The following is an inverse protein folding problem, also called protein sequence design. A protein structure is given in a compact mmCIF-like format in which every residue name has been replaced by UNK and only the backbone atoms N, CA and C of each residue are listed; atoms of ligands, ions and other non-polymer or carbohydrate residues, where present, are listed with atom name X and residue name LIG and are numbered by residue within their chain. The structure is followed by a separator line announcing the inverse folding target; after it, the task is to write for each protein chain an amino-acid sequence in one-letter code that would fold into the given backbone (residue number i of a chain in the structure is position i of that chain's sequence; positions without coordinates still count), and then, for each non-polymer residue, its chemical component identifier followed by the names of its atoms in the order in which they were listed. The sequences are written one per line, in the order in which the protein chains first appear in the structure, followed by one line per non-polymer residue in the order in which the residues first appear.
data_IF_650703457525
#
_entry.id   IF_650703457525
#
_cell.length_a   1.000
_cell.length_b   1.000
_cell.length_c   1.000
_cell.angle_alpha   90.00
_cell.angle_beta   90.00
_cell.angle_gamma   90.00
#
_symmetry.space_group_name_H-M   'P 1'
#
loop_
_entity.id
_entity.type
_entity.pdbx_description
1 polymer ?
#
# COMPACT_ATOMS: atom_id res chain seq x y z
N UNK A 1 -3.60 -28.72 31.65
CA UNK A 1 -3.42 -27.17 31.28
C UNK A 1 -2.82 -26.05 30.87
N UNK A 2 -2.37 -25.96 29.57
CA UNK A 2 -1.69 -24.61 29.04
C UNK A 2 -2.62 -23.48 28.93
N UNK A 3 -1.76 -22.42 29.87
CA UNK A 3 -2.14 -20.97 29.83
C UNK A 3 -2.15 -20.80 28.79
N UNK A 4 -3.22 -20.04 28.34
CA UNK A 4 -3.07 -19.42 27.41
C UNK A 4 -2.94 -17.50 27.70
N UNK A 5 -1.92 -17.36 27.23
CA UNK A 5 -1.57 -16.36 27.52
C UNK A 5 -1.47 -14.71 26.93
N UNK A 6 -2.55 -14.13 27.91
CA UNK A 6 -3.72 -13.02 27.44
C UNK A 6 -2.54 -12.13 27.45
N UNK A 7 -2.33 -11.08 26.06
CA UNK A 7 -1.61 -9.73 26.13
C UNK A 7 -2.72 -8.51 26.57
N UNK A 8 -2.40 -7.81 27.75
CA UNK A 8 -3.62 -7.01 27.63
C UNK A 8 -2.74 -5.75 27.13
N UNK A 9 -3.57 -4.87 26.26
CA UNK A 9 -3.37 -3.32 25.80
C UNK A 9 -3.68 -2.38 26.93
N UNK A 10 -2.76 -1.60 27.17
CA UNK A 10 -3.28 -0.60 28.53
C UNK A 10 -3.29 0.61 27.76
N UNK A 11 -4.06 1.22 27.30
CA UNK A 11 -4.26 2.64 26.83
C UNK A 11 -4.33 3.84 27.37
N UNK A 12 -3.99 4.05 28.98
CA UNK A 12 -3.65 4.99 29.98
C UNK A 12 -2.44 4.96 30.61
N UNK A 13 -1.55 6.19 30.98
CA UNK A 13 -0.62 6.50 31.82
C UNK A 13 -0.44 5.98 33.26
N UNK A 14 -1.46 6.14 33.89
CA UNK A 14 -1.34 5.72 34.60
C UNK A 14 -1.10 4.30 35.31
N UNK A 15 -0.69 3.56 34.36
CA UNK A 15 -0.61 1.84 34.95
C UNK A 15 0.51 1.36 34.40
N UNK A 16 1.60 1.91 35.12
CA UNK A 16 2.86 1.12 35.02
C UNK A 16 3.64 0.10 36.11
N UNK A 17 2.64 -0.76 35.57
CA UNK A 17 3.25 -1.89 35.91
C UNK A 17 4.17 -2.98 35.01
N UNK A 18 5.26 -3.41 35.50
CA UNK A 18 6.57 -4.17 34.68
C UNK A 18 6.22 -5.46 34.78
N UNK A 19 5.22 -5.23 34.13
CA UNK A 19 4.06 -6.36 33.58
C UNK A 19 4.72 -7.23 32.07
N UNK A 20 5.79 -8.42 31.39
CA UNK A 20 5.79 -8.51 30.26
C UNK A 20 4.24 -9.10 29.57
N UNK A 21 3.35 -9.05 30.02
CA UNK A 21 2.13 -8.89 29.34
C UNK A 21 0.85 -7.45 29.21
N UNK A 22 1.89 -6.45 29.73
CA UNK A 22 1.37 -5.15 29.59
C UNK A 22 2.14 -4.43 28.16
N UNK A 23 1.23 -4.06 27.56
CA UNK A 23 1.69 -3.18 25.78
C UNK A 23 1.21 -2.25 26.34
N UNK A 24 2.28 -1.13 27.11
CA UNK A 24 2.18 0.34 27.08
C UNK A 24 1.83 1.10 25.10
N UNK A 25 0.76 1.65 24.74
CA UNK A 25 0.75 1.95 23.17
C UNK A 25 0.15 3.51 23.58
N UNK A 26 0.94 4.12 23.01
CA UNK A 26 0.90 5.75 23.12
C UNK A 26 0.12 6.30 22.49
N UNK A 27 -1.39 6.53 22.01
CA UNK A 27 -2.12 7.24 20.79
C UNK A 27 -2.01 8.55 21.55
N UNK A 28 -1.06 9.50 20.93
CA UNK A 28 -0.50 10.71 20.08
C UNK A 28 -1.73 11.00 19.23
N UNK A 29 -3.09 10.67 18.90
CA UNK A 29 -4.10 11.16 17.77
C UNK A 29 -4.35 10.70 16.72
N UNK A 30 -2.64 9.35 16.74
CA UNK A 30 -2.33 8.33 15.57
C UNK A 30 -3.03 7.08 15.59
N UNK A 31 -4.14 7.05 15.60
CA UNK A 31 -4.88 5.68 15.62
C UNK A 31 -4.13 4.60 15.27
N UNK A 32 -4.20 4.81 13.42
CA UNK A 32 -3.68 3.71 12.87
C UNK A 32 -1.98 3.26 13.14
N UNK A 33 -1.29 4.55 13.83
CA UNK A 33 -0.10 3.87 14.02
C UNK A 33 -0.15 2.95 15.58
N UNK A 34 -0.51 3.40 16.20
CA UNK A 34 -0.85 2.48 17.33
C UNK A 34 -1.68 1.31 17.17
N UNK A 35 -2.55 0.98 16.23
CA UNK A 35 -3.00 -0.32 16.05
C UNK A 35 -1.52 -0.95 15.26
N UNK A 36 -0.82 -0.76 14.58
CA UNK A 36 0.22 -0.62 13.97
C UNK A 36 1.13 -1.31 15.00
N UNK A 37 1.44 -0.40 15.29
CA UNK A 37 2.62 -0.96 16.58
C UNK A 37 2.58 -1.82 17.87
N UNK A 38 0.75 -1.94 17.79
CA UNK A 38 0.39 -2.85 18.88
C UNK A 38 0.60 -4.16 18.69
N UNK A 39 -0.56 -4.37 17.17
CA UNK A 39 0.21 -5.33 16.34
C UNK A 39 1.34 -5.87 16.04
N UNK A 40 2.40 -5.22 16.16
CA UNK A 40 4.08 -5.48 16.02
C UNK A 40 4.33 -6.12 17.12
N UNK A 41 3.76 -5.52 18.25
CA UNK A 41 4.33 -6.10 19.62
C UNK A 41 3.47 -7.32 20.38
N UNK A 42 2.31 -7.47 19.83
CA UNK A 42 1.53 -8.30 20.11
C UNK A 42 1.85 -9.74 19.31
N UNK A 43 2.24 -9.45 18.35
CA UNK A 43 3.39 -10.63 17.63
C UNK A 43 5.20 -10.98 17.58
N UNK A 44 5.56 -9.97 19.07
CA UNK A 44 6.57 -9.83 19.08
C UNK A 44 8.12 -9.32 18.18
N UNK A 45 7.00 -8.32 17.94
CA UNK A 45 8.40 -7.76 16.83
C UNK A 45 8.49 -6.55 17.70
N UNK A 46 9.81 -6.32 18.25
CA UNK A 46 9.91 -5.17 19.38
C UNK A 46 10.91 -4.73 18.80
N UNK A 47 11.54 -4.89 17.80
CA UNK A 47 12.35 -3.47 16.68
C UNK A 47 12.14 -3.82 15.92
N UNK A 48 12.03 -4.90 15.39
CA UNK A 48 11.52 -4.95 13.59
C UNK A 48 13.00 -4.93 12.79
N UNK A 49 13.51 -5.63 11.66
CA UNK A 49 14.22 -5.99 11.30
C UNK A 49 14.15 -5.75 10.02
N UNK A 50 13.06 -5.92 8.99
CA UNK A 50 12.46 -5.43 7.91
C UNK A 50 11.34 -5.79 7.79
N UNK A 51 10.52 -4.15 7.10
CA UNK A 51 9.22 -4.05 6.64
C UNK A 51 9.27 -3.96 5.11
N UNK A 52 8.24 -5.04 4.94
CA UNK A 52 7.62 -5.07 3.48
C UNK A 52 6.90 -4.47 2.89
N UNK A 53 6.34 -3.52 2.28
CA UNK A 53 4.41 -3.11 1.98
C UNK A 53 3.97 -4.02 0.99
N UNK A 54 3.72 -4.69 0.47
CA UNK A 54 2.89 -5.57 -1.11
C UNK A 54 2.04 -4.09 -1.08
N UNK A 55 1.81 -4.03 -2.27
CA UNK A 55 0.95 -3.38 -3.65
C UNK A 55 0.20 -4.53 -4.46
N UNK A 56 -1.09 -4.74 -4.16
CA UNK A 56 -1.37 -5.29 -5.95
C UNK A 56 -2.03 -4.41 -6.49
N UNK A 57 -2.05 -4.22 -7.58
CA UNK A 57 -2.22 -3.29 -8.73
C UNK A 57 -3.39 -3.44 -9.24
N UNK A 58 -4.88 -2.91 -9.02
CA UNK A 58 -5.82 -2.88 -9.88
C UNK A 58 -6.92 -1.65 -9.95
N UNK A 59 -8.32 -2.09 -10.24
CA UNK A 59 -9.14 -0.77 -10.12
C UNK A 59 -9.26 -0.57 -8.79
N UNK A 60 -8.88 -1.55 -7.51
CA UNK A 60 -8.32 -1.10 -5.96
C UNK A 60 -6.95 -1.94 -6.47
N UNK A 61 -6.39 -1.16 -5.37
CA UNK A 61 -4.98 -1.80 -4.76
C UNK A 61 -5.41 -1.84 -3.06
N UNK A 62 -5.00 -3.24 -3.51
CA UNK A 62 -4.85 -4.15 -2.25
C UNK A 62 -3.33 -3.39 -1.57
N UNK A 63 -3.94 -3.47 -0.26
CA UNK A 63 -2.27 -2.99 0.25
C UNK A 63 -2.07 -4.69 1.68
N UNK A 64 -0.89 -4.62 1.80
CA UNK A 64 -0.11 -5.58 3.24
C UNK A 64 0.91 -4.88 3.81
N UNK A 65 1.03 -4.79 5.02
CA UNK A 65 2.16 -4.44 5.58
C UNK A 65 2.62 -6.07 6.60
N UNK A 66 3.79 -5.95 5.84
CA UNK A 66 4.30 -7.26 6.70
C UNK A 66 5.91 -6.51 7.33
N UNK A 67 5.94 -6.97 8.66
CA UNK A 67 7.01 -6.50 9.44
C UNK A 67 7.37 -8.38 10.17
N UNK A 68 9.10 -8.41 9.71
CA UNK A 68 9.74 -9.84 10.05
C UNK A 68 8.43 -10.60 9.87
N UNK A 69 8.05 -11.17 8.53
CA UNK A 69 7.49 -12.26 8.51
C UNK A 69 6.12 -12.41 8.93
N UNK A 70 5.12 -11.30 9.57
CA UNK A 70 3.88 -11.23 10.51
C UNK A 70 3.33 -9.74 9.23
N UNK A 71 2.07 -10.60 9.23
CA UNK A 71 1.18 -10.12 8.56
C UNK A 71 0.28 -8.49 9.56
N UNK A 72 0.93 -7.17 9.96
CA UNK A 72 0.41 -6.45 10.74
C UNK A 72 -0.91 -5.97 10.33
N UNK A 73 -0.82 -5.53 9.22
CA UNK A 73 -2.43 -4.26 8.55
C UNK A 73 -2.17 -4.83 6.87
N UNK A 74 -3.73 -5.24 6.73
CA UNK A 74 -4.20 -5.33 4.92
C UNK A 74 -5.33 -3.97 4.75
N UNK A 75 -5.07 -3.80 3.62
CA UNK A 75 -6.20 -2.90 3.56
C UNK A 75 -6.00 -2.63 1.41
N UNK A 76 -7.26 -2.01 1.32
CA UNK A 76 -7.41 -1.47 0.21
C UNK A 76 -7.78 -0.30 -0.48
N UNK A 77 -7.08 0.09 -1.62
CA UNK A 77 -7.57 1.77 -1.79
C UNK A 77 -7.96 2.15 -3.03
N UNK A 78 -8.71 3.21 -3.58
CA UNK A 78 -9.76 2.83 -4.36
C UNK A 78 -8.99 3.62 -5.78
N UNK A 79 -7.83 4.55 -5.59
CA UNK A 79 -6.61 5.04 -6.77
C UNK A 79 -5.18 4.85 -6.45
N UNK A 80 -4.56 5.49 -7.49
CA UNK A 80 -2.91 5.19 -7.45
C UNK A 80 -2.53 6.10 -6.33
N UNK A 81 -3.22 7.37 -6.28
CA UNK A 81 -2.77 8.45 -5.29
C UNK A 81 -3.02 7.98 -3.89
N UNK A 82 -4.31 7.51 -3.64
CA UNK A 82 -4.61 6.88 -2.41
C UNK A 82 -3.56 6.11 -1.95
N UNK A 83 -3.23 4.68 -2.65
CA UNK A 83 -2.33 3.98 -2.21
C UNK A 83 -0.79 4.28 -1.83
N UNK A 84 -0.59 5.07 -2.25
CA UNK A 84 0.89 5.72 -2.61
C UNK A 84 0.38 6.61 -1.38
N UNK A 85 -0.62 7.57 -1.25
CA UNK A 85 -0.31 8.26 0.71
C UNK A 85 -0.41 6.94 1.36
N UNK A 86 -1.07 5.84 1.60
CA UNK A 86 -1.19 5.00 2.22
C UNK A 86 -0.13 4.29 2.68
N UNK A 87 0.77 4.21 1.68
CA UNK A 87 2.29 3.66 1.45
C UNK A 87 3.27 4.31 2.22
N UNK A 88 2.93 5.68 2.30
CA UNK A 88 3.98 6.55 2.54
C UNK A 88 3.26 7.08 4.08
N UNK A 89 2.37 6.35 4.96
CA UNK A 89 1.91 6.54 5.78
C UNK A 89 2.78 5.73 6.74
N UNK A 90 2.78 4.73 6.43
CA UNK A 90 2.94 2.97 7.09
C UNK A 90 4.81 3.24 6.96
N UNK A 91 5.35 3.54 5.92
CA UNK A 91 6.65 4.32 6.08
C UNK A 91 7.19 5.28 7.45
N UNK A 92 5.97 6.30 7.62
CA UNK A 92 6.43 7.44 8.66
C UNK A 92 6.30 6.78 9.91
N UNK A 93 5.21 5.75 10.05
CA UNK A 93 4.30 5.14 11.17
C UNK A 93 6.07 4.10 11.71
N UNK A 94 6.07 3.01 10.41
CA UNK A 94 7.39 2.72 10.66
C UNK A 94 8.89 3.17 10.94
N UNK A 95 9.13 4.44 10.34
CA UNK A 95 10.22 4.78 10.76
C UNK A 95 10.17 5.53 12.28
N UNK A 96 9.15 5.85 12.51
CA UNK A 96 8.69 7.02 14.25
C UNK A 96 9.30 5.78 14.97
N UNK A 97 8.62 4.69 14.90
CA UNK A 97 8.37 3.19 15.97
C UNK A 97 9.58 2.74 15.75
N UNK A 98 9.90 2.27 15.20
CA UNK A 98 11.13 1.33 14.55
C UNK A 98 12.03 1.73 13.87
N UNK A 99 12.88 2.55 14.24
CA UNK A 99 14.03 3.44 14.05
C UNK A 99 14.69 2.88 12.99
N UNK A 100 14.81 1.71 13.38
CA UNK A 100 16.28 0.23 12.68
C UNK A 100 15.62 -0.49 11.80
N UNK A 101 14.26 -0.25 11.64
CA UNK A 101 13.33 -1.21 10.41
C UNK A 101 13.65 -1.02 9.16
N UNK A 102 14.36 -1.92 8.14
CA UNK A 102 14.34 -1.11 6.82
C UNK A 102 13.34 -1.44 6.17
N UNK A 103 12.93 -0.62 5.40
CA UNK A 103 11.87 -0.56 4.45
C UNK A 103 11.74 -0.76 2.94
N UNK A 104 10.55 -1.92 2.71
CA UNK A 104 10.68 -2.04 1.24
C UNK A 104 9.49 -2.29 0.71
N UNK A 105 9.05 -1.46 -0.77
CA UNK A 105 7.89 -1.57 -1.36
C UNK A 105 7.69 -2.78 -2.21
N UNK A 106 6.69 -3.64 -2.58
CA UNK A 106 7.03 -5.03 -3.49
C UNK A 106 5.84 -4.35 -4.15
N UNK A 107 5.54 -4.61 -5.32
CA UNK A 107 4.70 -4.15 -5.91
C UNK A 107 4.21 -5.23 -7.26
N UNK A 108 3.10 -5.67 -7.07
CA UNK A 108 2.34 -6.90 -8.66
C UNK A 108 2.90 -6.34 -9.78
N UNK A 109 3.49 -6.81 -10.56
CA UNK A 109 3.64 -6.97 -11.97
C UNK A 109 2.41 -7.41 -12.88
N UNK A 110 1.34 -8.11 -12.58
CA UNK A 110 -0.18 -8.68 -13.44
C UNK A 110 -0.24 -7.63 -13.83
N UNK A 111 -0.71 -6.32 -13.79
CA UNK A 111 -1.06 -5.42 -15.02
C UNK A 111 -0.20 -4.13 -15.11
N UNK A 112 0.48 -3.87 -16.02
CA UNK A 112 1.33 -3.15 -16.81
C UNK A 112 0.39 -1.57 -16.58
N UNK A 113 -0.67 -1.52 -16.80
CA UNK A 113 -1.54 -0.70 -16.93
C UNK A 113 -1.44 -0.03 -15.16
N UNK A 114 -1.77 -0.23 -14.29
CA UNK A 114 -2.57 0.07 -12.78
C UNK A 114 -0.61 -0.10 -11.78
N UNK A 115 0.38 -0.87 -12.03
CA UNK A 115 1.56 -0.99 -11.93
C UNK A 115 2.67 0.59 -12.20
N UNK A 116 2.27 1.10 -13.37
CA UNK A 116 2.93 2.40 -14.16
C UNK A 116 2.09 3.83 -12.95
N UNK A 117 0.89 3.55 -13.27
CA UNK A 117 0.03 4.16 -12.54
C UNK A 117 0.54 4.81 -11.10
N UNK A 118 0.78 3.39 -10.55
CA UNK A 118 1.17 3.09 -9.00
C UNK A 118 2.49 3.84 -8.73
N UNK A 119 3.44 3.60 -9.49
CA UNK A 119 4.93 4.02 -9.47
C UNK A 119 5.22 5.54 -9.87
N UNK A 120 4.30 6.03 -11.16
CA UNK A 120 4.56 7.58 -11.44
C UNK A 120 3.98 7.83 -10.73
N UNK A 121 3.01 7.85 -9.18
CA UNK A 121 2.45 8.92 -8.39
C UNK A 121 3.11 7.91 -6.77
N UNK A 122 3.90 7.61 -6.87
CA UNK A 122 4.90 7.34 -6.01
C UNK A 122 6.20 7.74 -6.06
N UNK A 123 6.45 7.75 -7.59
CA UNK A 123 7.79 8.93 -7.66
C UNK A 123 7.60 10.10 -7.46
N UNK A 124 6.31 11.00 -7.56
CA UNK A 124 6.22 12.26 -7.66
C UNK A 124 5.78 12.68 -6.28
N UNK A 125 5.23 11.26 -5.34
CA UNK A 125 5.17 11.85 -3.86
C UNK A 125 6.56 11.65 -3.14
N UNK A 126 7.31 10.72 -3.27
CA UNK A 126 8.36 10.50 -2.87
C UNK A 126 9.92 10.34 -3.72
N UNK A 127 10.99 10.28 -3.47
CA UNK A 127 12.11 10.06 -4.36
C UNK A 127 13.17 9.19 -3.58
N UNK A 128 12.59 8.80 -2.75
CA UNK A 128 13.37 7.72 -1.70
C UNK A 128 12.96 6.92 -0.73
N UNK A 129 12.17 5.98 -1.81
CA UNK A 129 11.68 4.79 -1.36
C UNK A 129 12.46 3.11 -2.17
N UNK A 130 12.77 1.90 -1.96
CA UNK A 130 12.62 0.68 -2.05
C UNK A 130 12.11 0.40 -2.71
N UNK A 131 11.68 0.27 -4.25
CA UNK A 131 10.67 -0.56 -4.82
C UNK A 131 10.92 -1.98 -5.59
N UNK A 132 10.16 -2.59 -5.34
CA UNK A 132 10.69 -3.97 -6.51
C UNK A 132 9.21 -4.04 -6.98
N UNK A 133 9.82 -4.48 -8.04
CA UNK A 133 8.41 -5.33 -8.78
C UNK A 133 8.25 -7.20 -9.19
N UNK A 134 7.16 -7.56 -8.54
CA UNK A 134 7.42 -9.18 -8.42
C UNK A 134 6.00 -9.22 -9.61
N UNK A 135 6.90 -10.50 -10.54
CA UNK A 135 6.26 -11.49 -10.78
C UNK A 135 5.15 -11.81 -10.94
N UNK A 136 4.09 -12.07 -11.28
CA UNK A 136 3.13 -12.72 -10.94
C UNK A 136 2.31 -14.02 -11.87
N UNK A 137 3.32 -14.51 -13.08
CA UNK A 137 2.41 -15.30 -14.04
C UNK A 137 3.17 -16.25 -13.59
N UNK A 138 3.63 -16.87 -12.13
CA UNK A 138 3.43 -18.27 -11.54
C UNK A 138 2.63 -18.77 -10.25
N UNK A 139 1.27 -17.88 -10.64
CA UNK A 139 0.31 -18.40 -8.98
C UNK A 139 -0.32 -19.07 -9.76
N UNK A 140 -0.03 -20.49 -9.44
CA UNK A 140 -1.08 -21.47 -9.49
C UNK A 140 -1.66 -21.88 -7.84
N UNK A 141 -2.20 -21.09 -7.36
CA UNK A 141 -3.27 -20.89 -6.30
C UNK A 141 -3.44 -22.67 -6.48
N UNK A 142 -2.82 -23.17 -5.40
CA UNK A 142 -3.05 -24.51 -4.92
C UNK A 142 -4.50 -24.35 -4.01
N UNK A 143 -5.34 -24.50 -4.24
CA UNK A 143 -6.60 -24.38 -3.36
C UNK A 143 -7.10 -25.14 -2.59
N UNK A 144 -5.71 -24.97 -1.23
CA UNK A 144 -6.09 -25.86 -0.34
C UNK A 144 -7.13 -25.03 0.88
N UNK A 145 -8.01 -25.82 2.30
CA UNK A 145 -9.03 -24.91 2.83
C UNK A 145 -7.97 -24.19 3.70
N UNK A 146 -6.37 -23.63 3.65
CA UNK A 146 -5.89 -23.30 4.14
C UNK A 146 -5.63 -21.54 4.33
N UNK A 147 -5.48 -21.74 2.74
CA UNK A 147 -5.41 -20.42 2.10
C UNK A 147 -5.71 -18.91 1.75
N UNK A 148 -6.44 -18.50 2.85
CA UNK A 148 -7.04 -16.95 2.14
C UNK A 148 -6.37 -16.17 2.74
N UNK A 149 -5.13 -15.70 1.16
CA UNK A 149 -3.80 -15.18 1.36
C UNK A 149 -4.45 -13.86 0.77
N UNK A 150 -4.12 -12.70 0.54
CA UNK A 150 -4.92 -11.45 0.01
C UNK A 150 -3.08 -11.62 -0.97
N UNK A 151 -3.62 -11.45 -2.24
CA UNK A 151 -2.57 -10.99 -3.38
C UNK A 151 -1.42 -10.03 -2.75
N UNK A 152 -1.43 -8.77 -2.21
CA UNK A 152 -0.77 -8.39 -1.46
C UNK A 152 0.21 -8.40 -0.37
N UNK A 153 -0.31 -9.92 -0.09
CA UNK A 153 0.64 -10.29 1.05
C UNK A 153 1.31 -11.65 0.22
N UNK A 154 0.94 -11.53 -0.64
CA UNK A 154 1.66 -12.88 -1.95
C UNK A 154 2.62 -12.11 -2.11
N UNK A 155 2.69 -10.90 -2.79
CA UNK A 155 3.35 -9.98 -3.37
C UNK A 155 4.22 -9.39 -2.47
N UNK A 156 3.93 -9.40 -1.31
CA UNK A 156 5.24 -8.80 -0.09
C UNK A 156 6.07 -9.76 0.01
N UNK A 157 5.73 -11.12 0.33
CA UNK A 157 6.80 -12.14 0.61
C UNK A 157 7.42 -12.63 -0.61
N UNK A 158 7.34 -11.93 -1.92
CA UNK A 158 8.24 -12.77 -2.87
C UNK A 158 9.18 -12.12 -2.88
N UNK A 159 10.10 -12.25 -3.28
CA UNK A 159 11.12 -11.31 -4.13
C UNK A 159 11.00 -11.05 -5.47
N UNK A 160 11.58 -9.39 -5.95
CA UNK A 160 11.38 -8.86 -7.06
C UNK A 160 12.52 -8.21 -7.32
N UNK A 161 12.26 -8.05 -8.83
CA UNK A 161 13.24 -6.84 -9.20
C UNK A 161 13.36 -5.53 -8.78
N UNK A 162 14.74 -5.32 -9.04
CA UNK A 162 14.73 -3.50 -9.02
C UNK A 162 13.33 -2.75 -10.38
N UNK A 163 13.03 -1.75 -9.72
CA UNK A 163 12.15 -1.12 -10.69
C UNK A 163 13.51 -0.24 -12.11
N UNK A 164 12.66 -0.49 -13.48
CA UNK A 164 13.53 0.01 -14.10
C UNK A 164 12.96 1.71 -14.90
N UNK A 165 13.79 1.88 -15.65
CA UNK A 165 12.46 3.40 -16.36
C UNK A 165 10.93 2.80 -17.21
N UNK A 166 11.63 2.02 -18.17
CA UNK A 166 10.65 1.15 -18.62
C UNK A 166 9.50 1.04 -18.01
N UNK A 167 9.07 0.45 -16.87
CA UNK A 167 8.15 0.23 -15.86
C UNK A 167 6.95 1.15 -15.99
N UNK A 168 7.57 2.63 -15.83
CA UNK A 168 7.17 3.81 -15.78
C UNK A 168 6.48 4.20 -17.45
N UNK A 169 6.46 3.64 -18.36
CA UNK A 169 6.50 3.85 -19.41
C UNK A 169 4.85 3.28 -19.63
N UNK A 170 3.65 3.79 -20.15
CA UNK A 170 2.96 3.30 -20.70
C UNK A 170 2.64 3.72 -22.65
N UNK A 171 2.32 2.53 -23.25
CA UNK A 171 2.31 2.83 -24.41
C UNK A 171 0.84 3.60 -24.88
N UNK A 172 0.20 4.24 -25.93
CA UNK A 172 -0.35 4.66 -26.27
C UNK A 172 -1.52 3.27 -27.29
N UNK A 173 -2.11 2.65 -26.37
CA UNK A 173 -3.36 1.88 -26.73
C UNK A 173 -4.39 1.80 -26.52
N UNK A 174 -5.05 2.06 -27.12
CA UNK A 174 -6.69 1.58 -27.35
C UNK A 174 -7.39 1.18 -25.81
N UNK A 175 -6.87 0.19 -25.39
CA UNK A 175 -7.38 -0.20 -24.30
C UNK A 175 -6.72 -0.10 -22.89
N UNK A 176 -5.47 0.71 -23.36
CA UNK A 176 -5.34 1.53 -21.59
C UNK A 176 -6.11 3.12 -22.14
N UNK A 177 -6.36 3.59 -22.90
CA UNK A 177 -7.27 4.65 -23.07
C UNK A 177 -8.77 4.02 -22.51
N UNK A 178 -9.48 3.22 -23.24
CA UNK A 178 -10.28 3.06 -22.63
C UNK A 178 -10.50 2.62 -20.93
N UNK A 179 -9.43 1.83 -20.45
CA UNK A 179 -9.29 1.22 -19.01
C UNK A 179 -8.59 2.97 -18.06
N UNK A 180 -8.89 3.74 -18.49
CA UNK A 180 -7.97 4.80 -18.15
C UNK A 180 -9.17 5.97 -17.83
N UNK A 181 -10.33 5.69 -18.85
CA UNK A 181 -11.88 6.68 -18.79
C UNK A 181 -12.63 5.58 -17.92
N UNK A 182 -12.60 4.41 -18.16
CA UNK A 182 -13.14 3.98 -16.72
C UNK A 182 -12.80 3.95 -15.57
N UNK A 183 -11.55 3.94 -15.53
CA UNK A 183 -11.21 4.15 -13.92
C UNK A 183 -11.38 5.56 -13.47
N UNK A 184 -11.25 6.78 -14.24
CA UNK A 184 -11.61 7.99 -13.91
C UNK A 184 -12.98 8.29 -13.40
N UNK A 185 -13.85 7.29 -14.74
CA UNK A 185 -15.28 7.80 -14.28
C UNK A 185 -16.01 6.93 -12.73
N UNK A 186 -15.65 5.94 -12.55
CA UNK A 186 -15.22 5.37 -11.68
C UNK A 186 -14.82 6.79 -10.05
N UNK A 187 -13.04 6.95 -10.17
CA UNK A 187 -13.34 7.85 -9.11
C UNK A 187 -14.14 9.39 -8.98
N UNK A 188 -14.13 9.73 -10.36
CA UNK A 188 -15.00 10.76 -10.10
C UNK A 188 -16.69 10.64 -9.86
N UNK A 189 -17.22 9.75 -9.78
CA UNK A 189 -18.45 9.09 -9.66
C UNK A 189 -19.19 10.04 -11.34
N UNK A 190 -18.84 9.59 -12.28
CA UNK A 190 -19.52 9.52 -12.95
C UNK A 190 -18.94 10.38 -14.26
N UNK A 191 -17.81 11.15 -13.89
CA UNK A 191 -17.05 11.86 -14.98
C UNK A 191 -16.53 11.55 -16.61
N UNK A 192 -16.64 11.81 -17.11
CA UNK A 192 -15.85 11.42 -18.51
C UNK A 192 -14.45 11.59 -18.78
N UNK A 193 -13.46 11.21 -19.07
CA UNK A 193 -12.53 12.35 -19.10
C UNK A 193 -12.24 11.74 -21.29
N UNK A 194 -11.99 12.53 -21.65
CA UNK A 194 -11.76 13.10 -23.29
C UNK A 194 -10.74 12.00 -23.52
N UNK A 195 -10.59 11.60 -24.67
CA UNK A 195 -9.20 10.80 -25.84
C UNK A 195 -7.83 11.79 -25.48
N UNK A 196 -8.08 12.78 -25.61
CA UNK A 196 -6.79 13.66 -25.74
C UNK A 196 -6.26 13.66 -24.22
N UNK A 197 -7.34 14.14 -23.29
CA UNK A 197 -6.71 14.13 -21.62
C UNK A 197 -6.16 12.78 -21.04
N UNK A 198 -7.16 11.81 -21.76
CA UNK A 198 -6.54 10.40 -21.47
C UNK A 198 -5.32 9.74 -21.91
N UNK A 199 -4.84 10.54 -23.26
CA UNK A 199 -3.44 10.51 -24.04
C UNK A 199 -2.43 11.59 -23.53
N UNK A 200 -2.61 12.40 -22.72
CA UNK A 200 -1.73 13.43 -22.05
C UNK A 200 -1.41 12.72 -20.99
N UNK A 201 -2.62 11.76 -20.39
CA UNK A 201 -2.10 10.98 -18.73
C UNK A 201 -1.29 10.25 -19.25
N UNK A 202 -1.35 9.02 -20.27
CA UNK A 202 -0.63 7.84 -20.63
C UNK A 202 0.89 8.65 -21.00
N UNK A 203 0.85 9.22 -21.49
CA UNK A 203 2.36 10.19 -22.09
C UNK A 203 2.89 10.67 -20.87
N UNK A 204 2.09 10.88 -19.48
CA UNK A 204 3.04 11.53 -18.73
C UNK A 204 3.07 13.04 -18.81
N UNK A 205 2.03 13.57 -19.67
CA UNK A 205 2.33 14.79 -19.90
C UNK A 205 1.16 15.40 -18.29
N UNK A 206 0.26 14.35 -18.36
CA UNK A 206 -0.48 15.14 -16.69
C UNK A 206 -0.71 13.94 -15.93
N UNK A 207 -1.12 13.78 -14.87
CA UNK A 207 -1.20 12.86 -13.89
C UNK A 207 -2.93 13.17 -13.60
N UNK A 208 -3.01 11.62 -13.51
CA UNK A 208 -4.68 10.94 -12.62
C UNK A 208 -4.94 12.30 -11.76
N UNK A 209 -4.53 12.21 -10.54
CA UNK A 209 -4.82 12.78 -9.80
C UNK A 209 -5.10 14.37 -9.84
N UNK A 210 -4.05 15.32 -10.89
CA UNK A 210 -4.39 16.16 -11.80
C UNK A 210 -5.62 16.60 -12.46
N UNK A 211 -5.50 15.43 -12.59
CA UNK A 211 -7.56 15.39 -13.62
C UNK A 211 -8.44 15.19 -12.91
N UNK A 212 -8.44 14.52 -11.83
CA UNK A 212 -9.42 14.47 -11.23
C UNK A 212 -9.90 15.66 -10.26
N UNK A 213 -8.59 15.91 -9.24
CA UNK A 213 -8.80 17.76 -8.83
C UNK A 213 -9.38 18.65 -9.39
N UNK A 214 -9.18 18.55 -10.49
CA UNK A 214 -9.85 19.94 -11.45
C UNK A 214 -11.25 19.44 -11.71
N UNK A 215 -11.74 18.29 -11.66
CA UNK A 215 -13.41 17.73 -11.75
C UNK A 215 -13.81 18.37 -10.36
N UNK A 216 -13.21 18.20 -9.05
CA UNK A 216 -13.93 18.60 -7.94
C UNK A 216 -13.74 20.42 -7.87
N UNK A 217 -12.71 20.61 -8.28
CA UNK A 217 -12.49 22.30 -8.11
C UNK A 217 -14.02 22.92 -9.23
N UNK A 218 -14.39 22.48 -10.14
CA UNK A 218 -15.37 22.89 -11.16
C UNK A 218 -17.19 22.68 -10.42
N UNK A 219 -16.97 22.24 -9.31
CA UNK A 219 -18.03 21.47 -8.87
C UNK A 219 -18.23 22.57 -7.77
N UNK A 220 -17.18 23.32 -7.22
CA UNK A 220 -17.50 24.51 -6.16
C UNK A 220 -17.09 26.05 -6.40
N UNK A 221 -17.43 25.88 -7.52
CA UNK A 221 -17.81 27.67 -8.83
C UNK A 221 -19.13 27.13 -9.20
#
# INVERSE_FOLDING_TARGET
SICQVAKAIITDEDMTGKDERVILVKNEGDIEGAVIVTAALLNGVTRGTNAVIGVDPGLRFGLALIIDGKVLCTTSAISPAHAVRQTLRWITIIRQNLVHCSVMIRVGGGSRFFLALYLRALQRASSRVAVQIVDEHHTTVTSGPDNDRSSATIIAQREGVAVTDDRLRLERREGYIRLLKRLFGQLTGGNRLSTDEAEDILAGRRSLDEAISAVHCSKND
#
